data_IF_246047752334
#
_entry.id   IF_246047752334
#
_cell.length_a   1.000
_cell.length_b   1.000
_cell.length_c   1.000
_cell.angle_alpha   90.00
_cell.angle_beta   90.00
_cell.angle_gamma   90.00
#
_symmetry.space_group_name_H-M   'P 1'
#
loop_
_entity.id
_entity.type
_entity.pdbx_description
1 polymer ?
#
# COMPACT_ATOMS: atom_id res chain seq x y z
N UNK A 1 21.00 -12.45 9.80
CA UNK A 1 20.69 -13.48 8.31
C UNK A 1 21.18 -14.71 8.11
N UNK A 2 20.94 -14.91 6.78
CA UNK A 2 21.78 -16.40 6.87
C UNK A 2 22.30 -16.59 5.36
N UNK A 3 23.73 -16.81 5.04
CA UNK A 3 24.08 -16.80 3.28
C UNK A 3 22.96 -17.77 2.69
N UNK A 4 22.33 -17.20 1.44
CA UNK A 4 22.15 -18.49 0.72
C UNK A 4 22.82 -19.59 0.20
N UNK A 5 24.10 -19.21 -0.25
CA UNK A 5 25.40 -19.63 -0.43
C UNK A 5 25.96 -21.24 0.69
N UNK A 6 25.86 -20.82 1.53
CA UNK A 6 26.82 -21.64 2.86
C UNK A 6 25.61 -22.00 3.84
N UNK A 7 24.91 -21.13 4.13
CA UNK A 7 23.93 -21.17 5.60
C UNK A 7 24.28 -20.62 6.37
N UNK A 8 25.28 -19.94 6.60
CA UNK A 8 26.16 -19.19 7.78
C UNK A 8 25.65 -17.79 8.29
N UNK A 9 25.46 -17.94 9.60
CA UNK A 9 25.10 -16.65 9.96
C UNK A 9 25.91 -15.65 9.80
N UNK A 10 25.18 -14.45 8.71
CA UNK A 10 26.07 -13.07 8.51
C UNK A 10 25.37 -12.25 9.38
N UNK A 11 26.50 -11.78 10.03
CA UNK A 11 26.44 -10.38 10.84
C UNK A 11 26.07 -9.27 10.40
N UNK A 12 24.75 -8.31 10.81
CA UNK A 12 24.09 -7.27 10.58
C UNK A 12 25.25 -6.36 9.80
N UNK A 13 24.75 -5.63 9.28
CA UNK A 13 25.81 -4.36 8.37
C UNK A 13 26.82 -5.60 7.37
N UNK A 14 27.25 -6.52 6.82
CA UNK A 14 28.23 -7.14 6.05
C UNK A 14 27.67 -7.19 4.81
N UNK A 15 28.38 -6.51 3.96
CA UNK A 15 28.35 -6.39 2.57
C UNK A 15 28.36 -8.01 1.64
N UNK A 16 29.06 -8.80 2.18
CA UNK A 16 29.43 -10.04 1.99
C UNK A 16 29.24 -10.83 2.81
N UNK A 17 29.08 -11.99 3.10
CA UNK A 17 29.20 -12.49 3.72
C UNK A 17 30.49 -13.48 4.23
N UNK A 18 30.85 -13.81 5.22
CA UNK A 18 32.23 -13.90 5.94
C UNK A 18 32.49 -15.36 5.54
N UNK A 19 31.70 -16.84 5.13
CA UNK A 19 32.03 -18.30 4.70
C UNK A 19 32.50 -18.28 3.72
N UNK A 20 31.21 -17.97 2.93
CA UNK A 20 30.78 -18.41 1.20
C UNK A 20 31.63 -17.13 0.43
N UNK A 21 31.48 -15.85 0.92
CA UNK A 21 32.07 -14.63 0.28
C UNK A 21 30.92 -13.92 -0.71
N UNK A 22 29.79 -14.49 -1.03
CA UNK A 22 28.75 -14.31 -1.31
C UNK A 22 28.27 -12.78 -1.38
N UNK A 23 28.10 -12.10 -2.45
CA UNK A 23 27.51 -10.48 -1.98
C UNK A 23 25.81 -10.42 -1.98
N UNK A 24 25.88 -9.81 -0.66
CA UNK A 24 24.39 -9.79 -0.31
C UNK A 24 24.09 -8.33 -0.95
N UNK A 25 24.75 -7.45 -1.16
CA UNK A 25 24.45 -6.28 -2.19
C UNK A 25 23.70 -7.11 -3.71
N UNK A 26 23.78 -7.79 -3.82
CA UNK A 26 22.73 -8.04 -4.46
C UNK A 26 21.09 -8.22 -4.30
N UNK A 27 20.70 -9.09 -3.76
CA UNK A 27 19.68 -9.04 -3.40
C UNK A 27 18.64 -7.22 -2.82
N UNK A 28 19.71 -6.21 -2.88
CA UNK A 28 19.14 -5.31 -2.37
C UNK A 28 19.00 -4.65 -3.67
N UNK A 29 19.91 -4.94 -4.77
CA UNK A 29 19.83 -4.39 -6.01
C UNK A 29 18.87 -5.56 -6.99
N UNK A 30 18.38 -6.53 -6.54
CA UNK A 30 17.03 -7.18 -6.75
C UNK A 30 16.04 -6.94 -6.59
N UNK A 31 16.23 -5.79 -5.62
CA UNK A 31 14.85 -5.30 -5.33
C UNK A 31 14.86 -3.63 -6.20
N UNK A 32 15.92 -3.45 -6.50
CA UNK A 32 15.85 -2.08 -6.91
C UNK A 32 15.22 -0.97 -6.06
N UNK A 33 14.09 -0.28 -7.54
CA UNK A 33 13.17 0.75 -6.70
C UNK A 33 11.89 0.18 -6.02
N UNK A 34 11.71 -0.95 -5.93
CA UNK A 34 10.92 -1.39 -4.90
C UNK A 34 10.19 -0.79 -3.95
N UNK A 35 11.17 -0.69 -2.84
CA UNK A 35 10.47 -0.18 -1.67
C UNK A 35 10.31 1.37 -1.49
N UNK A 36 11.14 2.18 -2.08
CA UNK A 36 10.53 3.85 -2.77
C UNK A 36 9.23 3.72 -3.30
N UNK A 37 9.05 2.74 -4.20
CA UNK A 37 7.81 2.81 -5.01
C UNK A 37 6.30 2.52 -4.05
N UNK A 38 6.22 1.74 -2.89
CA UNK A 38 5.81 1.29 -1.83
C UNK A 38 5.22 2.24 -0.57
N UNK A 39 6.82 3.09 -0.32
CA UNK A 39 6.83 4.33 0.15
C UNK A 39 5.94 5.20 -0.47
N UNK A 40 6.30 5.22 -1.70
CA UNK A 40 5.55 6.80 -2.26
C UNK A 40 4.25 6.67 -2.62
N UNK A 41 3.88 5.39 -2.84
CA UNK A 41 2.38 4.69 -2.91
C UNK A 41 1.48 4.47 -1.55
N UNK A 42 2.27 4.55 -0.88
CA UNK A 42 1.57 4.50 0.59
C UNK A 42 1.18 6.32 1.31
N UNK A 43 2.66 6.61 1.14
CA UNK A 43 2.29 8.12 1.15
C UNK A 43 1.23 9.12 0.25
N UNK A 44 1.41 8.73 -1.20
CA UNK A 44 0.02 9.25 -2.00
C UNK A 44 -1.33 8.65 -1.06
N UNK A 45 -1.34 7.81 -1.02
CA UNK A 45 -2.68 6.73 -0.49
C UNK A 45 -3.14 7.92 1.16
N UNK A 46 -2.17 8.27 1.77
CA UNK A 46 -2.38 8.76 2.98
C UNK A 46 -3.18 9.98 3.08
N UNK A 47 -1.92 10.57 1.84
CA UNK A 47 -2.71 12.28 1.34
C UNK A 47 -4.29 12.38 1.07
N UNK A 48 -4.48 11.40 -0.22
CA UNK A 48 -5.62 11.07 -0.51
C UNK A 48 -6.94 10.74 0.35
N UNK A 49 -6.72 10.24 1.23
CA UNK A 49 -7.45 9.46 2.35
C UNK A 49 -7.70 11.17 3.41
N UNK A 50 -6.51 11.85 3.48
CA UNK A 50 -6.77 12.74 4.45
C UNK A 50 -7.82 13.44 3.38
N UNK A 51 -7.58 14.07 2.14
CA UNK A 51 -8.35 14.79 1.67
C UNK A 51 -9.78 14.29 1.31
N UNK A 52 -9.84 13.17 1.37
CA UNK A 52 -11.68 12.46 1.87
C UNK A 52 -12.06 12.90 3.40
N UNK A 53 -11.03 12.93 4.20
CA UNK A 53 -11.76 13.23 5.63
C UNK A 53 -11.85 14.76 5.85
N UNK A 54 -11.28 15.55 5.25
CA UNK A 54 -11.25 16.76 4.89
C UNK A 54 -12.43 17.29 4.11
N UNK A 55 -13.13 16.42 3.24
CA UNK A 55 -13.70 16.49 2.27
C UNK A 55 -15.41 16.33 3.11
N UNK A 56 -14.90 15.43 3.93
CA UNK A 56 -16.25 15.05 4.90
C UNK A 56 -16.89 16.37 5.78
N UNK A 57 -15.78 16.77 6.35
CA UNK A 57 -15.97 17.60 7.51
C UNK A 57 -16.92 18.73 6.77
N UNK A 58 -16.68 19.15 5.28
CA UNK A 58 -17.22 20.26 4.75
C UNK A 58 -18.89 19.70 3.74
N UNK A 59 -19.10 18.31 4.21
CA UNK A 59 -19.82 17.62 3.29
C UNK A 59 -21.15 18.49 3.73
N UNK A 60 -21.84 18.43 4.47
CA UNK A 60 -23.32 19.37 5.34
C UNK A 60 -22.99 20.98 4.57
N UNK A 61 -22.47 21.61 4.17
CA UNK A 61 -22.13 22.69 3.43
C UNK A 61 -22.13 22.65 2.29
N UNK A 62 -21.63 21.83 1.46
CA UNK A 62 -21.46 21.27 -0.15
C UNK A 62 -22.83 20.59 -0.50
N UNK A 63 -23.34 19.53 0.32
CA UNK A 63 -24.72 19.24 0.22
C UNK A 63 -25.85 20.21 0.09
N UNK A 64 -26.04 21.56 1.23
CA UNK A 64 -26.83 22.52 1.23
C UNK A 64 -26.77 22.83 -0.22
N UNK A 65 -25.72 23.44 -0.37
CA UNK A 65 -25.34 24.07 -2.23
C UNK A 65 -25.82 23.73 -2.80
N UNK A 66 -25.47 22.63 -3.25
CA UNK A 66 -25.13 21.40 -4.70
C UNK A 66 -26.68 20.34 -4.30
N UNK A 67 -27.45 20.40 -4.00
CA UNK A 67 -28.59 19.50 -3.52
C UNK A 67 -29.67 19.68 -5.02
N UNK A 68 -30.34 18.67 -5.58
CA UNK A 68 -31.41 19.18 -6.32
C UNK A 68 -32.30 19.44 -5.52
N UNK A 69 -33.88 19.71 -6.34
CA UNK A 69 -34.49 19.99 -6.05
C UNK A 69 -35.61 18.39 -5.57
N UNK A 70 -35.39 17.85 -6.18
CA UNK A 70 -35.40 16.03 -5.52
C UNK A 70 -34.90 15.93 -4.28
N UNK A 71 -34.20 16.43 -3.95
CA UNK A 71 -33.33 16.24 -2.48
C UNK A 71 -31.94 15.21 -2.80
N UNK A 72 -31.60 14.97 -4.26
CA UNK A 72 -30.36 14.45 -4.64
C UNK A 72 -29.26 14.95 -5.08
N UNK A 73 -28.27 14.53 -5.13
CA UNK A 73 -27.05 15.05 -5.90
C UNK A 73 -26.67 13.82 -6.78
N UNK A 74 -26.83 14.69 -8.26
CA UNK A 74 -25.89 13.43 -9.38
C UNK A 74 -27.28 11.71 -9.06
N UNK A 75 -28.75 11.86 -8.43
CA UNK A 75 -29.23 10.43 -8.49
C UNK A 75 -28.80 9.68 -7.16
N UNK A 76 -28.12 10.71 -6.77
CA UNK A 76 -26.93 9.72 -5.07
C UNK A 76 -27.84 10.31 -4.08
N UNK A 77 -27.92 9.91 -2.38
CA UNK A 77 -28.75 10.61 -1.55
C UNK A 77 -27.38 10.97 -0.41
N UNK A 78 -27.87 11.83 0.55
CA UNK A 78 -27.14 12.27 1.48
C UNK A 78 -26.02 11.35 2.58
N UNK A 79 -26.90 10.68 2.46
CA UNK A 79 -26.43 9.36 3.31
C UNK A 79 -25.26 8.16 2.55
N UNK A 80 -25.67 8.08 1.39
CA UNK A 80 -24.92 7.24 0.19
C UNK A 80 -23.58 7.74 0.26
N UNK A 81 -23.62 9.27 -0.28
CA UNK A 81 -22.43 9.72 -0.26
C UNK A 81 -21.72 10.29 0.64
N UNK A 82 -22.40 10.05 2.20
CA UNK A 82 -21.20 9.79 3.14
C UNK A 82 -20.61 8.69 3.60
N UNK A 83 -21.57 7.67 3.44
CA UNK A 83 -21.20 5.93 3.71
C UNK A 83 -19.86 6.29 2.60
N UNK A 84 -19.92 6.26 1.45
CA UNK A 84 -19.01 5.81 0.25
C UNK A 84 -17.95 6.45 0.67
N UNK A 85 -17.70 8.08 1.23
CA UNK A 85 -16.68 9.03 1.25
C UNK A 85 -15.76 8.62 2.72
N UNK A 86 -16.67 7.93 3.35
CA UNK A 86 -15.91 7.25 5.02
C UNK A 86 -15.58 6.05 5.22
N UNK A 87 -16.19 4.95 3.73
CA UNK A 87 -15.40 4.17 3.52
C UNK A 87 -14.23 4.55 2.63
N UNK A 88 -14.21 5.20 1.74
CA UNK A 88 -12.67 5.64 0.92
C UNK A 88 -12.18 5.92 1.74
N UNK A 89 -12.17 6.89 2.46
CA UNK A 89 -11.10 7.31 3.93
C UNK A 89 -10.54 6.15 4.49
N UNK A 90 -11.13 5.49 4.67
CA UNK A 90 -10.65 4.14 5.72
C UNK A 90 -10.25 3.15 5.13
N UNK A 91 -10.26 2.89 3.78
CA UNK A 91 -9.34 2.63 2.63
C UNK A 91 -8.54 2.89 2.59
N UNK A 92 -8.24 3.96 2.12
CA UNK A 92 -7.01 4.80 1.97
C UNK A 92 -6.06 5.02 2.54
N UNK A 93 -6.43 5.19 3.70
CA UNK A 93 -5.93 5.63 5.16
C UNK A 93 -4.91 4.38 5.54
N UNK A 94 -5.93 3.14 5.77
CA UNK A 94 -5.40 2.07 5.93
C UNK A 94 -4.38 1.25 5.47
N UNK A 95 -4.72 1.46 3.85
CA UNK A 95 -3.81 1.05 2.86
C UNK A 95 -2.31 1.56 3.25
N UNK A 96 -2.73 2.95 3.25
CA UNK A 96 -1.45 4.20 3.21
C UNK A 96 -0.48 3.63 4.83
N UNK A 97 -0.98 2.96 5.44
CA UNK A 97 -0.86 2.84 6.50
C UNK A 97 0.59 1.64 6.39
N UNK A 98 -0.25 0.74 6.03
CA UNK A 98 -0.34 -0.61 5.77
C UNK A 98 1.54 -0.90 4.44
N UNK A 99 1.37 0.00 3.43
CA UNK A 99 1.79 0.29 2.66
C UNK A 99 3.32 0.82 3.19
N UNK A 100 3.40 2.15 3.83
CA UNK A 100 4.38 2.46 4.25
C UNK A 100 5.18 1.64 4.99
N UNK A 101 4.77 0.93 6.50
CA UNK A 101 5.39 0.31 6.66
C UNK A 101 5.90 -1.15 6.24
N UNK A 102 5.08 -1.42 5.26
CA UNK A 102 5.73 -2.22 4.66
C UNK A 102 6.82 -2.03 4.09
N UNK A 103 6.67 -0.96 3.24
CA UNK A 103 7.95 0.15 2.65
C UNK A 103 9.30 -0.05 3.30
N UNK A 104 9.29 0.57 4.63
CA UNK A 104 10.21 1.22 5.89
C UNK A 104 10.89 -0.58 6.06
N UNK A 105 9.97 -1.48 6.16
CA UNK A 105 10.08 -3.27 6.49
C UNK A 105 11.37 -3.24 5.43
N UNK A 106 10.87 -3.29 4.09
CA UNK A 106 11.47 -3.68 2.82
C UNK A 106 12.90 -3.15 2.74
N UNK A 107 12.80 -1.48 2.58
CA UNK A 107 14.03 -0.98 3.05
C UNK A 107 14.86 -1.47 4.05
N UNK A 108 14.48 -1.88 5.18
CA UNK A 108 15.51 -2.12 6.22
C UNK A 108 15.79 -3.77 6.00
N UNK A 109 14.86 -4.78 5.22
CA UNK A 109 15.23 -6.07 4.48
C UNK A 109 14.66 -6.79 5.61
N UNK A 110 14.29 -6.43 6.53
CA UNK A 110 13.68 -7.39 8.01
C UNK A 110 12.23 -7.85 7.67
N UNK A 111 11.82 -9.18 8.73
CA UNK A 111 10.45 -9.42 8.55
C UNK A 111 9.52 -9.47 6.86
N UNK A 112 10.39 -10.14 6.35
CA UNK A 112 10.06 -10.50 4.87
C UNK A 112 8.28 -11.26 4.83
N UNK A 113 7.93 -12.08 5.78
CA UNK A 113 6.89 -12.29 5.50
C UNK A 113 5.52 -11.17 6.09
N UNK A 114 5.95 -10.38 6.88
CA UNK A 114 5.21 -9.19 7.65
C UNK A 114 4.99 -8.28 6.39
N UNK A 115 6.13 -8.06 5.69
CA UNK A 115 6.20 -7.16 4.57
C UNK A 115 5.33 -7.82 3.63
N UNK A 116 5.09 -8.62 3.02
CA UNK A 116 4.39 -9.10 2.20
C UNK A 116 2.87 -9.48 2.29
N UNK A 117 2.57 -9.75 3.64
CA UNK A 117 1.19 -9.44 4.12
C UNK A 117 0.33 -7.94 4.05
N UNK A 118 1.19 -7.19 4.77
CA UNK A 118 0.96 -5.88 4.10
C UNK A 118 1.09 -5.00 3.23
N UNK A 119 2.31 -5.01 2.29
CA UNK A 119 1.57 -4.89 0.90
C UNK A 119 0.65 -5.47 0.07
N UNK A 120 0.16 -6.60 0.28
CA UNK A 120 -1.23 -7.23 -0.23
C UNK A 120 -2.13 -6.95 0.46
N UNK A 121 -2.27 -7.27 2.01
CA UNK A 121 -3.35 -6.26 2.12
C UNK A 121 -3.41 -4.56 2.11
N UNK A 122 -2.82 -3.93 1.99
CA UNK A 122 -2.52 -2.42 1.44
C UNK A 122 -3.59 -2.16 -0.27
N UNK A 123 -2.93 -3.45 -0.83
CA UNK A 123 -3.57 -3.20 -2.34
C UNK A 123 -4.97 -4.21 -2.55
N UNK A 124 -5.51 -5.06 -1.78
CA UNK A 124 -7.24 -5.49 -1.54
C UNK A 124 -8.15 -4.53 -1.08
N UNK A 125 -7.39 -3.67 -0.25
CA UNK A 125 -8.64 -2.70 0.63
C UNK A 125 -8.99 -1.54 -0.14
N UNK A 126 -7.89 -1.33 -0.95
CA UNK A 126 -8.65 0.00 -2.40
C UNK A 126 -9.17 -0.75 -2.78
N UNK A 127 -8.98 -1.90 -3.46
CA UNK A 127 -10.02 -3.02 -4.66
C UNK A 127 -11.40 -3.15 -3.75
N UNK A 128 -11.54 -3.54 -2.55
CA UNK A 128 -12.56 -3.84 -2.02
C UNK A 128 -13.77 -2.91 -2.47
N UNK A 129 -13.56 -1.77 -1.60
CA UNK A 129 -13.91 -0.53 -1.65
C UNK A 129 -14.36 0.10 -3.06
N UNK A 130 -13.60 -0.23 -4.26
CA UNK A 130 -13.78 0.45 -5.59
C UNK A 130 -14.69 -0.76 -6.38
N UNK A 131 -15.18 -1.93 -5.76
CA UNK A 131 -15.87 -2.97 -6.30
C UNK A 131 -17.44 -2.70 -6.41
N UNK A 132 -18.30 -1.55 -5.19
CA UNK A 132 -19.60 -1.81 -5.72
C UNK A 132 -19.90 -0.60 -6.43
N UNK A 133 -18.89 0.66 -6.79
CA UNK A 133 -19.20 1.54 -8.05
C UNK A 133 -18.39 1.74 -8.74
N UNK A 134 -18.93 1.21 -10.06
CA UNK A 134 -18.16 1.15 -11.31
C UNK A 134 -17.73 2.37 -11.73
N UNK A 135 -18.15 3.09 -10.93
CA UNK A 135 -17.36 4.55 -11.31
C UNK A 135 -15.70 5.03 -10.46
N UNK A 136 -15.51 4.49 -9.48
CA UNK A 136 -14.71 4.27 -8.74
C UNK A 136 -13.44 3.08 -9.06
N UNK A 137 -14.40 2.05 -10.25
CA UNK A 137 -13.47 0.86 -10.31
C UNK A 137 -11.80 0.96 -10.78
N UNK A 138 -11.64 2.32 -12.00
CA UNK A 138 -10.29 2.38 -12.17
C UNK A 138 -9.53 3.19 -11.19
N UNK A 139 -10.12 3.64 -9.97
CA UNK A 139 -9.33 4.00 -8.87
C UNK A 139 -8.80 2.56 -8.25
N UNK A 140 -9.58 1.94 -8.10
CA UNK A 140 -9.30 0.65 -7.25
C UNK A 140 -8.81 -0.82 -7.89
N UNK A 141 -9.12 -1.02 -9.49
CA UNK A 141 -8.08 -2.12 -10.40
C UNK A 141 -6.46 -1.19 -10.28
N UNK A 142 -5.99 0.11 -10.73
CA UNK A 142 -5.25 0.23 -10.85
C UNK A 142 -3.95 0.23 -9.84
N UNK A 143 -4.38 0.43 -8.49
CA UNK A 143 -3.44 0.75 -7.62
C UNK A 143 -3.64 -1.32 -7.19
N UNK A 144 -4.48 -1.99 -7.56
CA UNK A 144 -4.59 -3.21 -7.23
C UNK A 144 -3.28 -3.78 -7.89
N UNK A 145 -3.30 -3.34 -9.44
CA UNK A 145 -2.62 -4.31 -10.33
C UNK A 145 -0.73 -3.80 -9.79
N UNK A 146 -0.83 -2.51 -9.62
CA UNK A 146 0.63 -2.03 -9.33
C UNK A 146 1.04 -2.70 -7.97
N UNK A 147 0.09 -3.10 -6.59
CA UNK A 147 0.21 -3.13 -5.95
C UNK A 147 0.70 -4.94 -6.00
N UNK A 148 -0.10 -5.87 -6.66
CA UNK A 148 -0.01 -7.31 -6.94
C UNK A 148 1.52 -7.25 -7.26
N UNK A 149 2.22 -6.72 -8.84
CA UNK A 149 3.10 -6.36 -9.25
C UNK A 149 4.26 -6.16 -7.77
N UNK A 150 4.44 -5.05 -7.02
CA UNK A 150 4.85 -4.23 -5.98
C UNK A 150 5.17 -6.29 -5.47
N UNK A 151 4.22 -6.35 -4.79
CA UNK A 151 4.10 -7.42 -3.92
C UNK A 151 4.54 -9.14 -4.36
N UNK A 152 4.65 -9.39 -5.52
CA UNK A 152 5.15 -10.54 -6.36
C UNK A 152 6.75 -10.41 -6.68
N UNK A 153 7.28 -8.88 -6.84
CA UNK A 153 8.68 -8.53 -6.61
C UNK A 153 9.44 -8.87 -4.96
N UNK A 154 8.54 -8.49 -4.25
CA UNK A 154 8.93 -8.73 -2.68
C UNK A 154 9.23 -10.24 -2.45
N UNK A 155 8.31 -11.28 -3.09
CA UNK A 155 8.02 -12.62 -2.87
C UNK A 155 8.84 -13.01 -3.32
N UNK A 156 9.36 -13.27 -4.80
CA UNK A 156 10.91 -13.14 -5.30
C UNK A 156 11.81 -13.14 -4.51
N UNK A 157 11.81 -12.54 -3.53
CA UNK A 157 13.35 -11.76 -3.17
C UNK A 157 12.66 -12.03 -1.65
N UNK A 158 12.14 -12.92 -1.37
CA UNK A 158 11.41 -13.03 0.42
C UNK A 158 12.99 -13.96 0.41
N UNK A 159 13.51 -14.79 0.58
CA UNK A 159 14.53 -15.04 1.23
C UNK A 159 15.95 -14.88 1.44
N UNK A 160 15.71 -13.26 0.81
CA UNK A 160 16.92 -12.35 1.16
C UNK A 160 16.66 -11.40 2.46
N UNK A 161 15.39 -11.42 2.80
CA UNK A 161 14.99 -11.27 4.41
C UNK A 161 15.11 -11.91 5.52
N UNK A 162 15.99 -11.13 6.75
CA UNK A 162 16.50 -11.23 7.74
C UNK A 162 15.11 -11.83 8.05
N UNK A 163 14.54 -13.19 8.77
CA UNK A 163 13.39 -13.53 9.58
C UNK A 163 13.63 -13.14 10.64
#
# INVERSE_FOLDING_TARGET
MKCRCCGSEIPAGSYYCPDCGTRIVEDRARLGMVPNLILIYGVVALIIGLFFAMSIAVLDEFWIENVGPDGTYYGVTYGQLESTMVWMTAAFLSSGLCATVSGILARRMVYGRVCLILCLLASVLVFVVAVPDMYYALYGVVPFIVGMYMTYRLYVCQDAFSG
#
